data_IF_495802237491
#
_entry.id   IF_495802237491
#
_cell.length_a   1.000
_cell.length_b   1.000
_cell.length_c   1.000
_cell.angle_alpha   90.00
_cell.angle_beta   90.00
_cell.angle_gamma   90.00
#
_symmetry.space_group_name_H-M   'P 1'
#
loop_
_entity.id
_entity.type
_entity.pdbx_description
1 polymer ?
#
# COMPACT_ATOMS: atom_id res chain seq x y z
N UNK A 1 16.15 14.32 8.59
CA UNK A 1 14.89 14.11 7.97
C UNK A 1 16.05 13.48 6.84
N UNK A 2 15.17 12.36 6.25
CA UNK A 2 15.98 11.59 4.64
C UNK A 2 14.38 11.31 4.18
N UNK A 3 13.58 11.67 4.96
CA UNK A 3 12.02 11.25 3.81
C UNK A 3 11.20 10.14 4.86
N UNK A 4 10.37 9.51 4.14
CA UNK A 4 9.20 8.84 4.65
C UNK A 4 10.03 7.06 4.29
N UNK A 5 10.58 7.44 2.76
CA UNK A 5 11.10 6.05 2.11
C UNK A 5 11.96 5.65 2.82
N UNK A 6 13.16 6.37 3.13
CA UNK A 6 14.32 6.29 4.12
C UNK A 6 14.31 5.86 5.42
N UNK A 7 13.17 5.87 5.81
CA UNK A 7 12.61 5.60 7.24
C UNK A 7 11.83 3.94 7.19
N UNK A 8 10.79 4.07 5.78
CA UNK A 8 10.30 2.83 5.93
C UNK A 8 11.36 1.42 5.80
N UNK A 9 12.37 2.00 4.45
CA UNK A 9 13.67 1.15 4.17
C UNK A 9 14.61 0.65 5.73
N UNK A 10 14.56 1.62 6.49
CA UNK A 10 15.44 1.06 7.45
C UNK A 10 14.22 0.33 8.47
N UNK A 11 13.17 0.75 8.75
CA UNK A 11 12.50 -0.24 9.87
C UNK A 11 12.49 -1.62 8.94
N UNK A 12 12.46 -2.14 7.25
CA UNK A 12 12.20 -3.81 7.08
C UNK A 12 13.40 -4.35 6.65
N UNK A 13 14.81 -3.42 7.02
CA UNK A 13 16.08 -3.83 7.28
C UNK A 13 16.34 -4.58 8.73
N UNK A 14 15.42 -3.86 9.97
CA UNK A 14 15.41 -4.45 11.34
C UNK A 14 14.40 -5.07 11.67
N UNK A 15 13.49 -5.21 10.83
CA UNK A 15 12.19 -6.22 11.47
C UNK A 15 12.54 -7.44 11.16
N UNK A 16 12.07 -8.44 12.53
CA UNK A 16 12.23 -9.74 12.32
C UNK A 16 11.28 -10.44 11.71
N UNK A 17 9.59 -10.51 11.74
CA UNK A 17 8.95 -11.07 12.29
C UNK A 17 9.07 -11.54 10.68
N UNK A 18 8.65 -12.32 9.80
CA UNK A 18 7.63 -13.37 9.15
C UNK A 18 7.05 -12.41 7.91
N UNK A 19 6.30 -11.63 8.25
CA UNK A 19 5.10 -10.77 7.73
C UNK A 19 5.89 -8.73 8.21
N UNK A 20 5.86 -8.34 7.15
CA UNK A 20 6.04 -6.85 7.47
C UNK A 20 4.78 -6.18 6.71
N UNK A 21 4.02 -5.21 8.04
CA UNK A 21 3.11 -3.94 7.56
C UNK A 21 3.37 -2.63 8.09
N UNK A 22 2.98 -1.72 7.86
CA UNK A 22 3.15 -0.51 8.16
C UNK A 22 2.01 0.22 9.12
N UNK A 23 1.80 0.65 10.35
CA UNK A 23 0.94 1.58 10.41
C UNK A 23 1.33 3.09 10.69
N UNK A 24 0.49 3.69 9.82
CA UNK A 24 0.56 5.36 9.93
C UNK A 24 -0.22 5.88 11.50
N UNK A 25 0.97 6.56 12.20
CA UNK A 25 -0.09 7.11 13.11
C UNK A 25 -0.86 8.84 12.92
N UNK A 26 -1.38 8.33 12.09
CA UNK A 26 -2.41 9.88 11.65
C UNK A 26 -3.41 9.43 12.14
N UNK A 27 -4.15 7.98 12.43
CA UNK A 27 -5.41 7.89 13.03
C UNK A 27 -6.64 7.71 12.03
N UNK A 28 -5.67 7.40 10.89
CA UNK A 28 -6.94 7.56 9.35
C UNK A 28 -6.98 6.06 9.46
N UNK A 29 -6.21 5.08 9.72
CA UNK A 29 -6.73 3.51 9.55
C UNK A 29 -6.99 2.88 11.24
N UNK A 30 -7.45 1.91 11.21
CA UNK A 30 -7.88 1.01 12.46
C UNK A 30 -6.93 0.00 13.10
N UNK A 31 -6.29 0.16 13.82
CA UNK A 31 -5.12 -1.33 13.93
C UNK A 31 -6.08 -2.63 14.45
N UNK A 32 -7.10 -2.28 14.77
CA UNK A 32 -8.16 -3.23 14.70
C UNK A 32 -7.96 -4.31 13.76
N UNK A 33 -8.39 -3.52 12.32
CA UNK A 33 -8.37 -4.44 11.39
C UNK A 33 -7.25 -5.27 10.62
N UNK A 34 -6.01 -5.26 11.61
CA UNK A 34 -4.61 -6.17 11.66
C UNK A 34 -5.81 -8.16 11.78
N UNK A 35 -6.67 -7.55 12.50
CA UNK A 35 -7.21 -8.72 13.07
C UNK A 35 -7.31 -9.57 11.69
N UNK A 36 -7.88 -9.30 10.97
CA UNK A 36 -8.43 -9.70 9.52
C UNK A 36 -7.18 -10.13 8.67
N UNK A 37 -6.06 -8.87 8.72
CA UNK A 37 -4.81 -9.79 8.40
C UNK A 37 -4.34 -11.31 8.95
N UNK A 38 -4.12 -10.99 10.18
CA UNK A 38 -3.44 -12.58 10.85
C UNK A 38 -4.58 -13.38 10.65
N UNK A 39 -5.84 -13.52 10.59
CA UNK A 39 -7.02 -14.48 10.69
C UNK A 39 -6.23 -15.19 8.87
N UNK A 40 -6.21 -14.32 7.79
CA UNK A 40 -6.28 -14.34 6.24
C UNK A 40 -4.31 -14.80 6.00
N UNK A 41 -3.27 -14.81 6.89
CA UNK A 41 -1.89 -15.15 7.17
C UNK A 41 -1.85 -16.70 7.65
N UNK A 42 -2.68 -16.83 8.75
CA UNK A 42 -3.54 -18.37 9.23
C UNK A 42 -3.34 -19.24 7.97
N UNK A 43 -5.06 -18.59 7.32
CA UNK A 43 -5.44 -19.56 6.31
C UNK A 43 -4.71 -19.91 5.43
N UNK A 44 -4.31 -18.95 4.71
CA UNK A 44 -3.60 -19.07 3.51
C UNK A 44 -2.41 -18.66 2.98
N UNK A 45 -1.48 -18.02 4.20
CA UNK A 45 -0.05 -17.85 3.93
C UNK A 45 0.34 -17.29 2.53
N UNK A 46 -0.94 -16.30 2.54
CA UNK A 46 -0.68 -15.08 1.60
C UNK A 46 1.24 -14.36 1.40
N UNK A 47 1.47 -13.99 -0.10
CA UNK A 47 2.53 -13.15 -0.52
C UNK A 47 2.08 -11.71 -0.18
N UNK A 48 0.96 -11.06 -0.04
CA UNK A 48 0.28 -10.32 -0.13
C UNK A 48 -0.73 -10.16 0.37
N UNK A 49 -1.08 -9.37 1.04
CA UNK A 49 -2.69 -8.26 1.63
C UNK A 49 -2.81 -7.28 1.34
N UNK A 50 -3.96 -6.63 0.67
CA UNK A 50 -3.97 -5.42 0.92
C UNK A 50 -5.43 -5.19 1.33
N UNK A 51 -5.28 -3.92 2.80
CA UNK A 51 -6.68 -3.63 3.37
C UNK A 51 -7.34 -2.66 2.20
N UNK A 52 -8.43 -2.98 1.51
CA UNK A 52 -9.34 -1.97 0.61
C UNK A 52 -9.99 -0.97 1.24
N UNK A 53 -9.85 0.32 1.34
CA UNK A 53 -11.11 1.51 1.34
C UNK A 53 -12.29 1.32 0.27
N UNK A 54 -12.23 0.54 -0.37
CA UNK A 54 -13.42 0.60 -1.77
C UNK A 54 -14.00 -0.62 -1.80
N UNK A 55 -13.67 -1.65 -1.20
CA UNK A 55 -14.54 -2.68 -0.43
C UNK A 55 -15.41 -2.69 0.64
N UNK A 56 -16.44 -3.25 0.94
CA UNK A 56 -17.64 -3.41 1.81
C UNK A 56 -16.86 -3.67 3.32
N UNK A 57 -16.25 -1.95 3.76
CA UNK A 57 -16.36 -1.99 5.40
C UNK A 57 -17.15 -1.41 6.13
N UNK A 58 -16.97 -1.62 7.51
CA UNK A 58 -18.20 -0.89 8.62
C UNK A 58 -18.64 0.07 8.37
N UNK A 59 -17.82 1.01 7.90
CA UNK A 59 -17.55 2.68 7.70
C UNK A 59 -16.42 3.11 6.68
N UNK A 60 -16.43 3.97 6.18
CA UNK A 60 -15.51 4.73 5.54
C UNK A 60 -16.17 6.30 4.85
N UNK A 61 -15.17 7.42 5.46
CA UNK A 61 -15.20 8.66 5.03
C UNK A 61 -15.65 8.96 3.96
N UNK A 62 -16.60 10.12 3.38
CA UNK A 62 -16.89 10.20 2.24
C UNK A 62 -15.40 11.12 1.59
N UNK A 63 -14.85 11.14 0.67
CA UNK A 63 -13.40 11.68 0.59
C UNK A 63 -13.78 13.00 -0.92
N UNK A 64 -13.44 13.47 -1.42
CA UNK A 64 -12.98 14.17 -2.59
C UNK A 64 -13.17 13.75 -3.85
N UNK A 65 -14.12 13.64 -4.83
CA UNK A 65 -14.51 12.64 -5.75
C UNK A 65 -13.38 12.87 -6.59
N UNK A 66 -12.49 13.88 -7.09
CA UNK A 66 -10.91 13.66 -7.76
C UNK A 66 -10.30 12.91 -6.53
N UNK A 67 -9.80 13.06 -5.43
CA UNK A 67 -8.82 11.94 -4.87
C UNK A 67 -9.20 10.41 -5.24
N UNK A 68 -10.96 9.99 -4.62
CA UNK A 68 -11.37 8.61 -5.27
C UNK A 68 -10.68 7.83 -6.36
N UNK A 69 -10.99 8.68 -7.72
CA UNK A 69 -11.03 8.77 -9.36
C UNK A 69 -9.70 8.80 -9.81
N UNK A 70 -8.93 9.79 -8.93
CA UNK A 70 -7.28 9.50 -9.18
C UNK A 70 -6.55 7.87 -8.62
N UNK A 71 -7.23 7.68 -7.67
CA UNK A 71 -6.62 6.42 -6.79
C UNK A 71 -7.38 5.68 -7.68
N UNK A 72 -8.41 5.72 -8.25
CA UNK A 72 -8.84 4.19 -8.92
C UNK A 72 -8.15 4.10 -10.39
N UNK A 73 -7.77 5.10 -10.68
CA UNK A 73 -7.17 5.63 -12.32
C UNK A 73 -5.97 4.55 -11.96
N UNK A 74 -4.92 5.04 -11.30
CA UNK A 74 -3.56 4.63 -10.50
C UNK A 74 -4.10 2.75 -10.63
N UNK A 75 -4.60 1.87 -9.51
CA UNK A 75 -5.08 0.80 -9.60
C UNK A 75 -5.79 0.38 -10.67
N UNK A 76 -6.17 0.84 -11.85
CA UNK A 76 -6.61 0.65 -12.90
C UNK A 76 -5.42 0.41 -13.69
N UNK A 77 -4.45 1.15 -13.84
CA UNK A 77 -3.21 1.47 -14.96
C UNK A 77 -2.52 -0.19 -14.19
N UNK A 78 -2.30 -0.35 -12.34
CA UNK A 78 -1.43 -1.14 -12.05
C UNK A 78 -2.04 -2.40 -12.57
N UNK A 79 -3.25 -2.81 -12.28
CA UNK A 79 -3.77 -3.99 -12.79
C UNK A 79 -3.53 -4.56 -14.06
N UNK A 80 -3.56 -3.77 -15.29
CA UNK A 80 -3.62 -3.74 -17.07
C UNK A 80 -1.95 -4.48 -16.52
N UNK A 81 -1.26 -3.45 -15.99
CA UNK A 81 0.50 -3.88 -16.32
C UNK A 81 1.29 -4.63 -15.65
N UNK A 82 0.38 -5.12 -14.25
CA UNK A 82 0.91 -6.60 -13.39
C UNK A 82 -0.05 -7.77 -13.65
N UNK A 83 -0.93 -7.34 -14.38
CA UNK A 83 -2.26 -8.64 -14.63
C UNK A 83 -2.82 -8.79 -13.00
N UNK A 84 -3.54 -8.00 -12.75
CA UNK A 84 -3.68 -8.04 -11.39
C UNK A 84 -5.10 -7.46 -10.93
N UNK A 85 -6.03 -8.17 -10.15
CA UNK A 85 -7.80 -7.38 -10.01
C UNK A 85 -8.01 -6.51 -8.54
N UNK A 86 -6.57 -6.13 -8.44
CA UNK A 86 -6.74 -5.38 -6.95
C UNK A 86 -8.06 -4.12 -6.68
N UNK A 87 -8.56 -3.67 -6.42
CA UNK A 87 -9.26 -2.37 -6.02
C UNK A 87 -8.76 -0.89 -5.25
N UNK A 88 -7.80 -1.40 -4.61
CA UNK A 88 -7.28 0.04 -4.09
C UNK A 88 -5.58 -0.25 -3.41
N UNK A 89 -5.02 -0.04 -4.59
CA UNK A 89 -2.68 -0.31 -4.53
C UNK A 89 -2.61 0.78 -3.96
N UNK A 90 -3.51 1.60 -3.64
CA UNK A 90 -2.81 3.01 -3.03
C UNK A 90 -3.21 3.15 -1.77
N UNK A 91 -3.79 2.34 -0.39
CA UNK A 91 -3.92 2.07 0.71
C UNK A 91 -2.20 1.89 1.25
N UNK A 92 -2.41 2.73 2.85
CA UNK A 92 -1.41 2.75 3.36
C UNK A 92 -1.39 1.18 4.42
N UNK A 93 -2.40 0.38 4.21
CA UNK A 93 -2.72 -0.98 4.80
C UNK A 93 -2.24 -1.82 4.15
N UNK A 94 -1.19 -2.68 3.83
CA UNK A 94 -0.51 -3.67 3.19
C UNK A 94 -0.05 -4.62 4.56
N UNK A 95 0.69 -5.99 4.27
CA UNK A 95 1.27 -6.71 4.97
C UNK A 95 1.78 -7.89 3.82
N UNK A 96 3.10 -7.80 3.56
CA UNK A 96 3.55 -8.76 2.67
C UNK A 96 5.13 -9.51 3.35
N UNK A 97 5.25 -10.84 2.87
CA UNK A 97 5.61 -12.09 3.21
C UNK A 97 6.96 -11.10 3.26
N UNK A 98 8.19 -11.19 4.33
CA UNK A 98 9.46 -10.34 4.46
C UNK A 98 10.60 -10.70 3.21
N UNK A 99 10.24 -12.23 3.28
CA UNK A 99 11.41 -12.82 2.57
C UNK A 99 11.35 -12.80 0.44
N UNK A 100 10.19 -12.24 0.25
CA UNK A 100 9.99 -11.68 -1.34
C UNK A 100 10.72 -10.34 -1.41
N UNK A 101 10.58 -9.38 -0.30
CA UNK A 101 11.73 -7.82 -0.79
C UNK A 101 12.30 -8.11 0.02
N UNK A 102 13.73 -7.43 -0.80
CA UNK A 102 15.08 -7.52 -0.26
C UNK A 102 15.17 -5.77 -0.23
N UNK A 103 15.01 -4.90 1.00
CA UNK A 103 14.99 -3.93 1.26
C UNK A 103 16.39 -3.18 0.77
N UNK A 104 17.56 -3.55 0.35
CA UNK A 104 18.43 -3.10 -0.25
C UNK A 104 17.94 -2.50 -1.78
N UNK A 105 17.25 -2.93 -2.29
CA UNK A 105 16.98 -2.88 -3.69
C UNK A 105 15.86 -1.71 -3.99
N UNK A 106 15.59 -1.11 -2.67
CA UNK A 106 14.45 -0.21 -2.67
C UNK A 106 15.06 1.09 -2.71
N UNK A 107 15.18 2.43 -3.79
CA UNK A 107 15.66 3.18 -4.54
C UNK A 107 14.79 4.64 -4.02
N UNK A 108 13.25 4.53 -4.27
CA UNK A 108 12.99 5.74 -3.86
C UNK A 108 12.89 6.25 -2.53
N UNK A 109 12.15 7.37 -2.33
CA UNK A 109 12.44 8.31 -0.55
C UNK A 109 11.22 8.94 -0.40
N UNK A 110 10.60 9.02 -1.30
CA UNK A 110 8.82 9.89 -1.63
C UNK A 110 7.93 9.02 -1.80
N UNK A 111 6.88 9.47 -1.66
CA UNK A 111 5.21 8.24 -1.46
C UNK A 111 5.24 7.67 -2.39
N UNK A 112 6.52 7.85 -3.86
CA UNK A 112 6.30 6.54 -4.54
C UNK A 112 6.97 4.99 -4.05
N UNK A 113 7.37 5.52 -3.18
CA UNK A 113 8.26 3.99 -2.20
C UNK A 113 7.25 2.95 -2.05
N UNK A 114 5.84 3.52 -1.69
CA UNK A 114 4.79 2.44 -1.86
C UNK A 114 4.35 1.79 -2.87
N UNK A 115 4.79 2.47 -3.86
CA UNK A 115 4.51 1.70 -5.46
C UNK A 115 5.44 0.61 -6.05
N UNK A 116 6.91 1.16 -5.54
CA UNK A 116 8.18 0.58 -5.49
C UNK A 116 7.92 -0.61 -4.62
N UNK A 117 7.65 -0.93 -3.31
CA UNK A 117 7.05 -1.93 -2.48
C UNK A 117 6.50 -2.87 -3.66
N UNK A 118 5.23 -2.57 -3.51
CA UNK A 118 4.56 -3.70 -4.11
C UNK A 118 4.50 -3.91 -5.32
N UNK A 119 5.02 -3.07 -6.49
CA UNK A 119 5.69 -3.73 -7.83
C UNK A 119 6.82 -4.88 -7.79
N UNK A 120 7.65 -4.79 -6.44
CA UNK A 120 8.59 -5.79 -6.38
C UNK A 120 8.12 -7.02 -5.54
N UNK A 121 7.02 -6.77 -5.11
CA UNK A 121 5.99 -7.95 -4.32
C UNK A 121 5.45 -8.40 -5.27
N UNK A 122 4.64 -8.15 -5.70
CA UNK A 122 3.56 -8.70 -7.06
C UNK A 122 4.10 -9.16 -8.19
N UNK A 123 5.89 -8.87 -8.34
CA UNK A 123 6.62 -9.78 -9.47
C UNK A 123 7.20 -10.64 -9.08
N UNK A 124 7.19 -11.23 -7.46
CA UNK A 124 7.77 -11.95 -7.01
C UNK A 124 6.27 -13.55 -6.36
N UNK A 125 5.92 -12.86 -5.90
CA UNK A 125 4.63 -13.25 -5.09
C UNK A 125 3.18 -13.74 -6.31
N UNK A 126 2.79 -14.76 -5.85
CA UNK A 126 1.68 -15.07 -6.33
C UNK A 126 0.12 -15.67 -5.84
N UNK A 127 0.11 -15.28 -4.26
CA UNK A 127 -1.02 -15.33 -3.52
C UNK A 127 -0.85 -13.81 -2.95
N UNK A 128 -2.26 -13.44 -3.64
CA UNK A 128 -2.26 -12.14 -3.77
C UNK A 128 -3.72 -11.70 -2.79
N UNK A 129 -4.23 -11.35 -1.74
CA UNK A 129 -5.62 -11.19 -0.98
C UNK A 129 -6.27 -9.60 -0.97
N UNK A 130 -6.78 -9.28 -0.91
CA UNK A 130 -7.87 -7.35 -0.03
C UNK A 130 -8.64 -7.96 0.82
N UNK A 131 -8.53 -7.21 1.89
CA UNK A 131 -9.47 -7.34 2.90
C UNK A 131 -10.05 -6.04 3.00
N UNK A 132 -11.39 -5.79 3.55
CA UNK A 132 -11.73 -4.69 3.88
C UNK A 132 -11.49 -3.91 5.34
N UNK A 133 -10.79 -2.51 4.50
CA UNK A 133 -11.00 -1.82 6.21
C UNK A 133 -11.26 -0.75 6.68
N UNK A 134 -11.63 -0.47 7.80
CA UNK A 134 -12.37 1.23 8.06
C UNK A 134 -11.31 2.16 7.62
N UNK A 135 -11.82 3.32 7.55
CA UNK A 135 -10.97 4.30 7.17
C UNK A 135 -11.64 5.78 7.42
N UNK A 136 -11.19 6.86 7.80
CA UNK A 136 -11.02 8.15 8.65
C UNK A 136 -10.66 9.10 8.04
N UNK A 137 -10.00 9.07 6.80
CA UNK A 137 -9.50 9.98 5.82
C UNK A 137 -9.07 11.10 6.73
N UNK A 138 -8.13 12.26 6.63
CA UNK A 138 -8.49 13.61 6.92
C UNK A 138 -8.32 14.64 5.82
N UNK A 139 -9.10 15.41 5.75
CA UNK A 139 -9.21 16.43 5.23
C UNK A 139 -7.81 17.82 5.05
N UNK A 140 -8.12 18.60 4.14
CA UNK A 140 -6.59 19.82 3.71
C UNK A 140 -6.46 20.54 5.31
N UNK A 141 -7.53 20.79 5.73
CA UNK A 141 -7.77 21.21 7.24
C UNK A 141 -7.36 20.87 8.25
N UNK A 142 -7.60 19.15 8.42
CA UNK A 142 -6.99 18.61 9.29
C UNK A 142 -5.02 17.56 8.87
N UNK A 143 -4.34 18.42 8.18
CA UNK A 143 -3.42 18.34 8.05
C UNK A 143 -2.92 16.91 7.16
N UNK A 144 -3.96 17.12 6.01
CA UNK A 144 -3.71 15.71 4.56
C UNK A 144 -3.06 16.49 3.61
N UNK A 145 -1.58 15.35 3.69
CA UNK A 145 -0.59 15.88 3.19
C UNK A 145 -0.03 15.01 1.25
N UNK A 146 -0.65 14.56 1.33
CA UNK A 146 -0.86 13.85 -0.31
C UNK A 146 -1.55 15.06 -1.01
N UNK A 147 -0.60 15.75 -2.57
CA UNK A 147 -0.96 16.70 -3.36
C UNK A 147 -1.13 15.81 -4.54
N UNK A 148 -1.92 16.33 -5.29
CA UNK A 148 -2.07 15.77 -6.61
C UNK A 148 -0.90 16.14 -7.72
N UNK A 149 0.22 16.69 -7.19
CA UNK A 149 1.52 16.11 -7.64
C UNK A 149 1.96 15.05 -7.33
N UNK A 150 1.80 14.65 -6.24
CA UNK A 150 2.84 13.14 -6.12
C UNK A 150 2.04 11.79 -6.91
N UNK A 151 0.94 11.93 -7.46
CA UNK A 151 0.06 11.05 -8.71
C UNK A 151 1.33 10.91 -9.72
N UNK A 152 2.04 12.08 -10.09
CA UNK A 152 2.62 11.38 -11.77
C UNK A 152 4.83 10.76 -10.96
N UNK A 153 5.43 10.88 -10.08
CA UNK A 153 5.74 9.86 -9.53
C UNK A 153 5.65 8.51 -9.13
N UNK A 154 4.79 8.70 -8.65
CA UNK A 154 3.89 7.31 -9.00
C UNK A 154 3.22 5.95 -9.70
N UNK A 155 2.92 7.09 -10.89
CA UNK A 155 3.19 6.36 -12.08
C UNK A 155 3.90 5.75 -12.64
N UNK A 156 5.03 6.89 -12.77
CA UNK A 156 6.35 6.57 -13.37
C UNK A 156 6.90 5.08 -12.70
N UNK A 157 6.91 5.25 -11.07
CA UNK A 157 7.29 3.92 -10.53
C UNK A 157 6.91 2.63 -10.62
N UNK A 158 5.57 2.62 -11.30
CA UNK A 158 4.73 1.70 -11.48
C UNK A 158 5.16 0.93 -12.99
N UNK A 159 5.43 2.11 -13.56
CA UNK A 159 5.76 1.94 -15.04
C UNK A 159 7.74 1.28 -15.00
N UNK A 160 8.28 1.31 -14.52
CA UNK A 160 9.52 2.00 -14.44
C UNK A 160 9.76 0.10 -13.26
N UNK A 161 8.94 -0.38 -12.58
CA UNK A 161 9.11 -0.98 -11.53
C UNK A 161 8.54 -2.77 -12.58
N UNK A 162 7.64 -2.32 -13.52
CA UNK A 162 7.58 -3.53 -14.45
C UNK A 162 8.80 -4.11 -15.46
N UNK A 163 10.01 -2.80 -15.79
CA UNK A 163 11.13 -3.32 -16.65
C UNK A 163 12.05 -3.68 -15.99
N UNK A 164 12.07 -3.16 -14.43
CA UNK A 164 13.59 -3.59 -13.53
C UNK A 164 12.95 -4.37 -12.68
#
# INVERSE_FOLDING_TARGET
NKGKGNAVKKGIQVAEGDYITFQDADLEYDPNDFKKFLELINMVNPDLIIGSRFNYADYSRSHYILNKIGNKFITFLFNIIYNTTFTDIYSCYLAFRKDILNPDKLKTEGFEQHAEILCKVVKKGDKFYEVPINYNGRNFSEGKKIRYYHFFPVLAQIFIGKFK
#
